data_IF_763119517789
#
_entry.id   IF_763119517789
#
_cell.length_a   1.000
_cell.length_b   1.000
_cell.length_c   1.000
_cell.angle_alpha   90.00
_cell.angle_beta   90.00
_cell.angle_gamma   90.00
#
_symmetry.space_group_name_H-M   'P 1'
#
loop_
_entity.id
_entity.type
_entity.pdbx_description
1 polymer ?
#
# COMPACT_ATOMS: atom_id res chain seq x y z
N UNK A 1 -11.91 8.95 68.27
CA UNK A 1 -13.18 7.77 67.60
C UNK A 1 -13.95 8.75 67.62
N UNK A 2 -14.58 9.11 66.17
CA UNK A 2 -14.51 8.93 64.60
C UNK A 2 -14.87 9.59 64.21
N UNK A 3 -14.06 9.88 62.89
CA UNK A 3 -14.46 10.85 61.59
C UNK A 3 -15.38 10.07 60.96
N UNK A 4 -16.45 11.49 60.63
CA UNK A 4 -17.28 11.64 59.42
C UNK A 4 -17.12 11.63 58.18
N UNK A 5 -17.55 10.46 57.11
CA UNK A 5 -16.94 10.66 55.87
C UNK A 5 -18.75 11.47 55.34
N UNK A 6 -17.61 12.06 54.02
CA UNK A 6 -18.64 12.81 53.29
C UNK A 6 -19.11 11.31 51.76
N UNK A 7 -20.47 11.56 51.83
CA UNK A 7 -21.01 11.16 50.90
C UNK A 7 -20.72 11.53 49.25
N UNK A 8 -19.89 10.91 48.47
CA UNK A 8 -19.92 10.57 47.09
C UNK A 8 -21.27 11.07 46.31
N UNK A 9 -21.66 12.34 45.71
CA UNK A 9 -22.37 12.68 45.07
C UNK A 9 -22.50 11.67 43.32
N UNK A 10 -23.25 11.02 43.16
CA UNK A 10 -23.20 10.85 41.63
C UNK A 10 -23.63 11.90 40.47
N UNK A 11 -22.65 12.27 39.91
CA UNK A 11 -22.85 13.15 38.64
C UNK A 11 -22.67 12.58 37.92
N UNK A 12 -24.13 12.00 36.96
CA UNK A 12 -24.56 11.69 35.75
C UNK A 12 -24.12 13.08 34.89
N UNK A 13 -23.22 12.77 33.55
CA UNK A 13 -22.71 13.62 33.05
C UNK A 13 -23.51 12.95 31.48
N UNK A 14 -24.51 13.54 31.80
CA UNK A 14 -25.52 13.57 30.03
C UNK A 14 -24.26 14.14 29.12
N UNK A 15 -24.43 12.88 28.62
CA UNK A 15 -23.59 13.69 26.74
C UNK A 15 -24.59 13.84 25.74
N UNK A 16 -24.63 15.55 25.59
CA UNK A 16 -25.03 16.19 24.42
C UNK A 16 -24.38 15.72 22.97
N UNK A 17 -24.86 14.84 22.48
CA UNK A 17 -24.53 15.30 21.02
C UNK A 17 -24.51 15.85 20.14
N UNK A 18 -23.41 16.69 19.78
CA UNK A 18 -23.05 17.05 18.38
C UNK A 18 -22.80 16.76 17.66
N UNK A 19 -24.16 16.57 17.20
CA UNK A 19 -24.15 16.41 15.57
C UNK A 19 -23.28 17.85 14.59
N UNK A 20 -22.14 16.80 14.13
CA UNK A 20 -21.53 18.04 12.97
C UNK A 20 -22.92 18.32 11.74
N UNK A 21 -23.10 18.78 11.38
CA UNK A 21 -23.86 19.05 10.00
C UNK A 21 -23.21 18.93 8.61
N UNK A 22 -23.96 17.59 8.30
CA UNK A 22 -23.27 16.88 6.73
C UNK A 22 -24.22 18.18 5.90
N UNK A 23 -23.06 18.46 5.40
CA UNK A 23 -23.43 18.98 4.16
C UNK A 23 -24.03 18.40 2.94
N UNK A 24 -25.12 18.91 2.37
CA UNK A 24 -25.66 18.21 1.36
C UNK A 24 -24.90 17.73 0.40
N UNK A 25 -25.38 17.14 -0.03
CA UNK A 25 -24.09 15.83 -1.78
C UNK A 25 -24.95 17.04 -2.71
N UNK A 26 -24.47 17.75 -3.57
CA UNK A 26 -24.83 17.94 -4.92
C UNK A 26 -23.85 17.17 -5.78
N UNK A 27 -23.86 16.68 -6.46
CA UNK A 27 -23.52 16.06 -7.64
C UNK A 27 -23.90 14.40 -8.47
N UNK A 28 -25.21 15.04 -8.47
CA UNK A 28 -26.00 13.90 -9.58
C UNK A 28 -25.43 14.15 -10.86
N UNK A 29 -24.49 13.63 -11.44
CA UNK A 29 -24.21 13.78 -12.91
C UNK A 29 -25.23 13.14 -13.64
N UNK A 30 -26.12 13.51 -14.55
CA UNK A 30 -27.08 13.04 -15.47
C UNK A 30 -26.62 12.75 -16.70
N UNK A 31 -26.83 11.47 -17.19
CA UNK A 31 -25.74 10.79 -17.94
C UNK A 31 -27.55 11.47 -18.98
N UNK A 32 -26.90 12.46 -20.11
CA UNK A 32 -27.58 12.84 -21.38
C UNK A 32 -27.38 11.60 -22.63
N UNK A 33 -28.28 10.34 -22.45
CA UNK A 33 -28.02 9.54 -23.83
C UNK A 33 -28.64 10.20 -25.07
N UNK A 34 -27.35 9.87 -25.58
CA UNK A 34 -27.94 10.46 -27.02
C UNK A 34 -28.29 9.63 -27.62
N UNK A 35 -29.45 9.18 -28.40
CA UNK A 35 -30.25 8.12 -29.30
C UNK A 35 -30.51 9.20 -30.34
N UNK A 36 -29.51 9.30 -31.36
CA UNK A 36 -30.40 9.57 -32.79
C UNK A 36 -29.66 8.07 -33.89
N UNK A 37 -30.45 7.70 -34.08
CA UNK A 37 -29.98 6.51 -35.49
C UNK A 37 -30.87 7.11 -36.42
N UNK A 38 -30.48 7.17 -37.93
CA UNK A 38 -30.28 6.84 -39.14
C UNK A 38 -30.91 8.37 -39.68
N UNK A 39 -30.95 9.13 -40.97
CA UNK A 39 -30.82 7.87 -42.64
C UNK A 39 -29.90 9.15 -43.30
N UNK A 40 -29.50 8.63 -44.06
CA UNK A 40 -29.24 9.33 -45.56
C UNK A 40 -27.64 8.78 -46.21
N UNK A 41 -27.61 8.06 -47.33
CA UNK A 41 -27.14 7.28 -48.64
C UNK A 41 -27.05 8.24 -49.40
N UNK A 42 -25.81 8.92 -49.77
CA UNK A 42 -24.94 9.00 -51.34
C UNK A 42 -23.87 9.87 -51.34
N UNK A 43 -23.06 9.17 -52.07
CA UNK A 43 -21.95 9.99 -53.18
C UNK A 43 -20.46 10.11 -52.81
N UNK A 44 -19.70 8.33 -53.50
CA UNK A 44 -18.77 8.47 -54.01
C UNK A 44 -17.93 9.53 -54.83
N UNK A 45 -16.94 10.23 -54.36
CA UNK A 45 -15.61 10.74 -54.99
C UNK A 45 -14.74 10.35 -54.29
N UNK A 46 -13.70 9.67 -55.09
CA UNK A 46 -12.58 9.74 -54.52
C UNK A 46 -11.93 11.49 -55.00
N UNK A 47 -10.95 11.85 -54.45
CA UNK A 47 -9.94 12.52 -54.39
C UNK A 47 -8.50 13.08 -53.69
N UNK A 48 -7.58 12.72 -54.11
CA UNK A 48 -6.14 12.37 -53.42
C UNK A 48 -5.44 13.70 -53.16
N UNK A 49 -4.51 13.56 -52.28
CA UNK A 49 -2.74 14.15 -51.75
C UNK A 49 -3.15 15.44 -50.99
N UNK A 50 -2.20 15.00 -50.38
CA UNK A 50 -1.79 16.07 -49.22
C UNK A 50 -2.26 16.91 -47.85
N UNK A 51 -1.69 16.82 -47.12
CA UNK A 51 -1.85 17.60 -45.71
C UNK A 51 -0.55 16.92 -44.56
N UNK A 52 0.50 17.47 -45.37
CA UNK A 52 1.66 17.78 -44.31
C UNK A 52 1.44 19.17 -43.07
N UNK A 53 0.97 19.46 -41.89
CA UNK A 53 1.37 20.25 -41.15
C UNK A 53 0.75 20.29 -39.77
N UNK A 54 1.57 20.34 -38.84
CA UNK A 54 0.62 21.03 -37.67
C UNK A 54 0.36 22.94 -37.44
N UNK A 55 -0.70 22.69 -37.27
CA UNK A 55 -0.92 24.45 -36.50
C UNK A 55 -0.01 24.67 -35.75
N UNK A 56 0.83 25.33 -35.73
CA UNK A 56 1.95 26.22 -35.08
C UNK A 56 1.02 27.55 -35.30
N UNK A 57 0.43 27.75 -33.99
CA UNK A 57 0.19 29.11 -33.44
C UNK A 57 0.75 30.19 -33.02
N UNK A 58 2.02 30.80 -33.94
CA UNK A 58 2.36 32.01 -33.74
C UNK A 58 1.56 33.25 -33.84
N UNK A 59 1.38 33.90 -33.20
CA UNK A 59 0.51 35.09 -33.00
C UNK A 59 1.41 35.91 -32.48
N UNK A 60 1.60 37.34 -33.53
CA UNK A 60 2.54 38.38 -33.19
C UNK A 60 2.12 39.36 -32.21
N UNK A 61 2.07 39.00 -30.54
CA UNK A 61 2.17 40.04 -29.64
C UNK A 61 1.32 39.24 -28.25
N UNK A 62 0.92 38.10 -28.32
CA UNK A 62 1.21 37.50 -26.95
C UNK A 62 2.25 36.99 -26.05
N UNK A 63 2.28 38.22 -25.26
CA UNK A 63 3.04 37.83 -23.92
C UNK A 63 3.09 36.53 -23.13
N UNK A 64 3.35 35.38 -23.84
CA UNK A 64 3.58 33.91 -22.80
C UNK A 64 3.54 34.33 -21.47
N UNK A 65 2.77 33.90 -20.81
CA UNK A 65 2.99 33.76 -19.35
C UNK A 65 3.63 32.84 -19.37
N UNK A 66 5.10 32.84 -18.83
CA UNK A 66 5.59 31.85 -18.85
C UNK A 66 5.48 31.59 -17.11
N UNK A 67 4.86 30.26 -17.01
CA UNK A 67 4.50 29.72 -15.81
C UNK A 67 6.23 29.23 -15.05
N UNK A 68 6.95 30.03 -13.74
CA UNK A 68 7.83 30.09 -13.00
C UNK A 68 8.27 28.33 -12.55
N UNK A 69 7.03 27.80 -12.61
CA UNK A 69 6.64 26.23 -11.81
C UNK A 69 7.19 25.34 -12.79
N UNK A 70 6.69 25.94 -13.75
CA UNK A 70 7.06 24.93 -15.62
C UNK A 70 8.19 24.82 -15.76
N UNK A 71 9.31 26.11 -15.53
CA UNK A 71 10.85 26.57 -16.07
C UNK A 71 11.25 25.62 -14.68
N UNK A 72 11.21 25.55 -13.64
CA UNK A 72 11.82 24.71 -12.19
C UNK A 72 11.69 23.22 -12.54
N UNK A 73 10.39 22.76 -12.96
CA UNK A 73 10.44 21.51 -13.31
C UNK A 73 10.93 21.40 -14.43
N UNK A 74 10.90 21.68 -15.74
CA UNK A 74 11.84 21.28 -16.63
C UNK A 74 13.58 21.06 -16.61
N UNK A 75 13.67 22.48 -15.82
CA UNK A 75 15.37 22.03 -15.18
C UNK A 75 15.57 21.27 -14.05
N UNK A 76 15.03 20.94 -13.62
CA UNK A 76 15.11 19.31 -12.38
C UNK A 76 15.16 18.61 -13.56
N UNK A 77 13.67 18.31 -14.36
CA UNK A 77 13.98 17.46 -15.18
C UNK A 77 15.13 17.35 -16.01
N UNK A 78 15.85 18.35 -16.60
CA UNK A 78 17.01 18.38 -17.01
C UNK A 78 18.45 17.85 -16.19
N UNK A 79 18.37 18.14 -14.74
CA UNK A 79 19.23 18.05 -14.50
C UNK A 79 19.36 17.08 -13.31
N UNK A 80 17.99 15.85 -13.58
CA UNK A 80 17.71 14.79 -13.39
C UNK A 80 18.66 13.86 -14.49
N UNK A 81 17.91 14.08 -16.04
CA UNK A 81 18.58 13.74 -16.59
C UNK A 81 20.55 13.58 -17.05
N UNK A 82 20.53 14.84 -16.22
CA UNK A 82 22.11 15.18 -16.79
C UNK A 82 22.83 14.33 -15.70
N UNK A 83 22.13 13.68 -14.33
CA UNK A 83 22.82 12.97 -13.39
C UNK A 83 22.77 11.67 -13.56
N UNK A 84 21.73 10.85 -14.82
CA UNK A 84 21.74 9.80 -14.96
C UNK A 84 22.12 9.20 -16.32
N UNK A 85 22.67 10.47 -16.96
CA UNK A 85 23.41 10.29 -18.39
C UNK A 85 25.27 10.31 -17.64
N UNK A 86 25.22 10.75 -16.51
CA UNK A 86 26.98 10.37 -16.00
C UNK A 86 27.18 9.17 -15.01
N UNK A 87 25.97 8.31 -14.60
CA UNK A 87 25.91 6.87 -14.09
C UNK A 87 26.47 6.15 -15.15
N UNK A 88 27.94 5.56 -15.10
CA UNK A 88 28.11 4.28 -15.14
C UNK A 88 27.13 3.00 -15.18
N UNK A 89 27.42 1.88 -16.03
CA UNK A 89 26.80 0.74 -15.15
C UNK A 89 26.78 -0.01 -14.39
N UNK A 90 27.80 0.45 -13.33
CA UNK A 90 28.13 -0.18 -11.71
C UNK A 90 27.07 -0.11 -11.11
N UNK A 91 27.40 -0.64 -9.75
CA UNK A 91 26.38 -1.38 -8.85
C UNK A 91 25.64 -0.04 -8.68
N UNK A 92 24.44 -0.22 -8.18
CA UNK A 92 23.32 0.61 -7.22
C UNK A 92 23.53 0.91 -6.38
N UNK A 93 24.17 2.46 -6.17
CA UNK A 93 24.40 2.70 -4.41
C UNK A 93 22.94 2.53 -4.06
N UNK A 94 22.26 2.01 -2.82
CA UNK A 94 21.05 2.06 -2.64
C UNK A 94 21.04 2.47 -1.01
N UNK A 95 20.28 2.94 -0.54
CA UNK A 95 19.71 3.24 0.87
C UNK A 95 18.64 3.05 1.24
N UNK A 96 18.54 2.21 2.58
CA UNK A 96 17.40 1.50 2.44
C UNK A 96 16.85 2.41 4.28
N UNK A 97 15.43 2.67 4.18
CA UNK A 97 15.40 3.31 5.31
C UNK A 97 14.08 2.08 6.12
N UNK A 98 15.12 1.76 6.92
CA UNK A 98 15.01 0.64 7.91
C UNK A 98 13.69 0.90 9.19
N UNK A 99 12.37 0.03 9.29
CA UNK A 99 11.15 -0.31 9.68
C UNK A 99 11.78 -0.72 10.93
N UNK A 100 11.27 -0.27 12.40
CA UNK A 100 11.39 -1.31 13.36
C UNK A 100 9.86 -1.49 13.62
N UNK A 101 9.51 -2.94 14.71
CA UNK A 101 8.06 -3.02 15.78
C UNK A 101 9.26 -3.53 16.93
N UNK A 102 8.87 -2.29 17.81
CA UNK A 102 9.91 -3.10 18.82
C UNK A 102 11.23 -2.85 18.44
N UNK A 103 11.99 -3.99 19.46
CA UNK A 103 13.47 -3.72 18.90
C UNK A 103 13.88 -4.75 17.61
N UNK A 104 12.74 -5.67 16.83
CA UNK A 104 12.72 -6.21 15.78
C UNK A 104 12.89 -5.47 14.92
N UNK A 105 13.83 -5.42 13.65
CA UNK A 105 13.22 -5.13 12.05
C UNK A 105 12.38 -5.66 11.43
N UNK A 106 11.38 -4.58 11.15
CA UNK A 106 10.20 -5.45 9.91
C UNK A 106 10.73 -6.41 9.61
N UNK A 107 10.18 -7.29 8.71
CA UNK A 107 10.94 -8.25 7.65
C UNK A 107 10.50 -7.40 5.72
N UNK A 108 9.69 -6.21 6.00
CA UNK A 108 10.37 -5.39 4.82
C UNK A 108 11.20 -4.68 4.73
N UNK A 109 12.10 -4.33 6.04
CA UNK A 109 13.08 -4.00 5.86
C UNK A 109 14.37 -4.87 5.44
N UNK A 110 13.98 -6.32 5.81
CA UNK A 110 14.76 -7.10 5.69
C UNK A 110 14.79 -7.86 4.30
N UNK A 111 13.60 -7.38 3.68
CA UNK A 111 13.19 -8.01 1.93
C UNK A 111 14.02 -6.85 1.28
N UNK A 112 13.96 -4.96 1.62
CA UNK A 112 14.52 -4.47 1.22
C UNK A 112 16.41 -4.43 1.26
N UNK A 113 16.69 -4.63 2.11
CA UNK A 113 18.55 -4.89 2.45
C UNK A 113 18.63 -6.17 1.29
N UNK A 114 18.05 -7.08 1.43
CA UNK A 114 18.59 -8.72 1.06
C UNK A 114 18.54 -7.39 -0.77
N UNK A 115 17.20 -7.10 -1.45
CA UNK A 115 16.83 -6.49 -2.63
C UNK A 115 18.30 -5.31 -2.98
N UNK A 116 18.20 -4.55 -1.85
CA UNK A 116 19.50 -3.71 -2.33
C UNK A 116 20.91 -4.31 -2.65
N UNK A 117 21.07 -5.16 -1.84
CA UNK A 117 22.71 -6.07 -1.77
C UNK A 117 22.58 -6.92 -3.03
N UNK A 118 21.40 -7.13 -3.92
CA UNK A 118 21.16 -7.83 -5.39
C UNK A 118 21.40 -6.73 -6.38
N UNK A 119 21.26 -5.59 -6.02
CA UNK A 119 21.83 -4.02 -6.74
C UNK A 119 22.71 -3.98 -6.96
N UNK A 120 23.54 -4.50 -5.81
CA UNK A 120 24.57 -3.66 -5.37
C UNK A 120 25.21 -2.79 -4.28
N UNK A 121 25.97 -1.68 -4.15
CA UNK A 121 26.23 -1.33 -2.37
C UNK A 121 24.93 -0.98 -1.80
N UNK A 122 24.71 -1.65 -0.19
CA UNK A 122 23.40 -1.16 0.43
C UNK A 122 23.64 -0.50 1.35
N UNK A 123 23.18 0.70 2.39
CA UNK A 123 23.16 1.16 3.65
C UNK A 123 21.95 1.21 4.42
N UNK A 124 21.75 0.48 5.11
CA UNK A 124 20.71 0.70 6.16
C UNK A 124 20.69 1.95 6.85
N UNK A 125 19.89 2.62 7.40
CA UNK A 125 19.51 3.64 8.16
C UNK A 125 17.73 3.51 8.75
N UNK A 126 18.45 3.93 10.44
CA UNK A 126 16.99 4.04 11.01
C UNK A 126 17.04 5.46 11.86
N UNK A 127 15.76 6.00 11.55
CA UNK A 127 15.50 7.07 11.43
C UNK A 127 15.20 7.37 13.56
N UNK A 128 15.98 7.90 14.28
CA UNK A 128 15.59 7.72 15.68
C UNK A 128 14.56 8.80 15.86
N UNK A 129 13.41 8.46 16.62
CA UNK A 129 12.43 9.21 17.35
C UNK A 129 11.79 8.97 18.18
N UNK A 130 10.84 9.29 19.45
CA UNK A 130 9.85 8.62 19.67
C UNK A 130 8.68 7.85 18.66
N UNK A 131 8.22 8.77 18.00
CA UNK A 131 7.66 8.21 17.51
C UNK A 131 7.76 8.73 15.96
N UNK A 132 7.30 8.33 14.15
CA UNK A 132 7.09 9.10 12.99
C UNK A 132 6.83 10.16 13.43
N UNK A 133 7.88 11.33 13.04
CA UNK A 133 7.27 12.71 12.75
C UNK A 133 7.30 12.85 11.00
N UNK A 134 6.75 13.14 10.18
CA UNK A 134 6.98 13.59 8.92
C UNK A 134 8.42 14.81 8.25
N UNK A 135 7.90 15.73 9.08
CA UNK A 135 9.31 16.55 8.67
C UNK A 135 10.38 16.40 9.30
N UNK A 136 10.52 16.16 10.22
CA UNK A 136 11.67 15.92 11.07
C UNK A 136 12.35 14.79 10.38
N UNK A 137 11.66 13.69 10.03
CA UNK A 137 12.20 12.56 9.05
C UNK A 137 12.19 12.32 7.94
N UNK A 138 12.10 13.43 6.91
CA UNK A 138 12.25 13.81 5.35
C UNK A 138 13.35 14.78 5.60
N UNK A 139 13.03 15.91 6.61
CA UNK A 139 14.62 16.44 7.20
C UNK A 139 16.03 15.98 7.23
N UNK A 140 15.73 14.77 8.15
CA UNK A 140 17.23 13.96 8.49
C UNK A 140 17.39 13.12 7.29
N UNK A 141 16.30 12.66 6.60
CA UNK A 141 16.93 11.71 5.20
C UNK A 141 17.51 12.60 4.08
N UNK A 142 16.85 13.63 4.17
CA UNK A 142 17.17 14.37 2.74
C UNK A 142 18.53 14.88 2.96
N UNK A 143 19.10 15.25 4.14
CA UNK A 143 20.14 15.81 4.95
C UNK A 143 21.82 14.48 4.36
N UNK A 144 20.82 12.95 4.74
CA UNK A 144 21.36 12.07 4.99
C UNK A 144 21.54 11.24 3.17
N UNK A 145 20.81 11.54 2.40
CA UNK A 145 20.79 11.69 1.01
C UNK A 145 22.04 12.59 -0.06
N UNK A 146 21.49 13.33 0.38
CA UNK A 146 23.11 15.06 0.20
C UNK A 146 24.34 14.51 0.34
N UNK A 147 24.56 13.81 1.57
CA UNK A 147 25.55 13.38 2.11
C UNK A 147 26.54 12.34 1.43
N UNK A 148 25.50 11.35 1.66
CA UNK A 148 26.01 9.99 0.95
C UNK A 148 25.36 9.94 -0.62
N UNK A 149 24.89 10.69 -1.07
CA UNK A 149 24.57 10.57 -2.67
C UNK A 149 23.87 9.18 -3.41
N UNK A 150 23.32 8.49 -2.87
CA UNK A 150 22.64 7.29 -3.31
C UNK A 150 21.78 7.58 -4.40
N UNK A 151 22.03 6.17 -5.35
CA UNK A 151 21.17 6.65 -6.88
C UNK A 151 19.48 6.36 -6.44
N UNK A 152 19.52 5.22 -5.42
CA UNK A 152 17.86 4.82 -4.91
C UNK A 152 17.93 4.87 -3.93
N UNK A 153 17.08 5.38 -3.23
CA UNK A 153 16.52 4.95 -2.01
C UNK A 153 14.92 4.11 -1.87
N UNK A 154 15.09 2.75 -0.85
CA UNK A 154 14.26 2.22 -0.73
C UNK A 154 13.60 2.15 0.27
N UNK A 155 12.51 2.15 0.68
CA UNK A 155 11.09 2.42 1.64
C UNK A 155 10.17 1.42 1.69
N UNK A 156 10.16 0.61 2.91
CA UNK A 156 8.52 0.20 2.78
C UNK A 156 7.30 0.87 2.59
N UNK A 157 6.44 0.19 1.88
CA UNK A 157 5.37 0.87 1.36
C UNK A 157 3.66 0.68 2.36
N UNK A 158 4.66 0.95 3.53
CA UNK A 158 3.74 1.26 4.90
C UNK A 158 2.89 2.25 5.08
N UNK A 159 2.45 2.54 6.04
CA UNK A 159 1.72 3.97 6.42
C UNK A 159 2.61 4.78 6.48
N UNK A 160 3.93 5.01 6.99
CA UNK A 160 4.58 5.88 7.38
C UNK A 160 5.62 5.49 6.65
N UNK A 161 6.05 4.51 5.64
CA UNK A 161 6.58 4.36 4.53
C UNK A 161 6.43 5.16 3.41
N UNK A 162 5.25 5.10 3.39
CA UNK A 162 4.45 5.54 1.61
C UNK A 162 4.63 7.26 1.94
N UNK A 163 4.04 8.04 3.27
CA UNK A 163 4.43 9.57 3.29
C UNK A 163 5.52 9.72 3.66
N UNK A 164 6.74 9.32 3.90
CA UNK A 164 7.91 9.59 3.93
C UNK A 164 8.60 9.45 2.58
N UNK A 165 8.34 8.10 1.89
CA UNK A 165 8.71 8.45 0.44
C UNK A 165 8.26 9.34 -0.48
N UNK A 166 7.29 9.53 -0.25
CA UNK A 166 6.43 10.76 -1.61
C UNK A 166 7.01 11.62 -1.04
N UNK A 167 7.14 12.76 -0.08
CA UNK A 167 8.00 13.87 0.71
C UNK A 167 9.75 13.75 0.34
N UNK A 168 9.99 12.84 0.13
CA UNK A 168 11.66 12.88 0.51
C UNK A 168 12.00 12.87 -1.37
N UNK A 169 11.22 12.02 -2.39
CA UNK A 169 10.84 12.46 -3.21
C UNK A 169 10.54 13.39 -3.91
N UNK A 170 9.35 14.37 -3.37
CA UNK A 170 9.18 15.90 -4.21
C UNK A 170 10.04 16.75 -3.46
N UNK A 171 10.66 16.71 -2.15
CA UNK A 171 11.64 17.42 -1.54
C UNK A 171 13.12 17.38 -2.40
N UNK A 172 13.54 16.27 -2.90
CA UNK A 172 14.76 16.34 -3.84
C UNK A 172 14.24 16.61 -5.58
N UNK A 173 13.53 16.43 -5.61
CA UNK A 173 13.31 16.28 -7.31
C UNK A 173 13.69 15.05 -8.08
N UNK A 174 13.39 14.01 -7.20
CA UNK A 174 13.74 12.99 -8.10
C UNK A 174 12.42 12.03 -8.37
N UNK A 175 12.32 11.08 -9.29
CA UNK A 175 11.27 10.13 -9.72
C UNK A 175 10.52 9.27 -8.46
N UNK A 176 9.75 9.10 -8.73
CA UNK A 176 8.87 8.33 -7.17
C UNK A 176 8.27 7.00 -7.96
N UNK A 177 8.32 5.99 -7.65
CA UNK A 177 7.54 4.85 -7.89
C UNK A 177 6.85 4.14 -6.34
N UNK A 178 5.90 4.49 -6.58
CA UNK A 178 4.78 4.28 -4.77
C UNK A 178 4.16 2.38 -5.25
N UNK A 179 4.43 1.59 -4.18
CA UNK A 179 3.90 0.28 -3.91
C UNK A 179 3.77 -0.43 -5.02
N UNK A 180 5.52 -0.51 -5.41
CA UNK A 180 6.44 -1.47 -6.12
C UNK A 180 6.15 -3.00 -5.46
N UNK A 181 5.74 -4.25 -6.59
CA UNK A 181 5.82 -5.02 -6.29
C UNK A 181 7.21 -5.83 -7.01
N UNK A 182 8.37 -5.51 -8.07
CA UNK A 182 8.94 -6.20 -8.27
C UNK A 182 9.88 -4.87 -8.98
N UNK A 183 11.48 -5.20 -8.70
CA UNK A 183 12.65 -4.20 -8.97
C UNK A 183 13.88 -5.00 -9.69
N UNK A 184 14.40 -4.79 -10.83
CA UNK A 184 15.53 -5.20 -11.31
C UNK A 184 15.81 -3.46 -12.06
N UNK A 185 17.61 -3.63 -11.85
CA UNK A 185 18.45 -2.64 -12.73
C UNK A 185 18.34 -2.74 -13.79
N UNK A 186 18.53 -1.46 -14.58
CA UNK A 186 18.53 -1.85 -15.93
C UNK A 186 19.42 -0.30 -16.71
N UNK A 187 20.93 -1.13 -16.70
CA UNK A 187 21.89 -0.07 -17.51
C UNK A 187 22.04 1.35 -15.99
N UNK A 188 21.64 2.53 -16.23
CA UNK A 188 21.46 4.02 -15.78
C UNK A 188 19.99 3.84 -15.16
N UNK A 189 19.12 3.05 -15.49
CA UNK A 189 17.82 3.36 -15.08
C UNK A 189 17.41 1.85 -14.22
N UNK A 190 16.31 1.99 -13.45
CA UNK A 190 15.33 1.09 -12.98
C UNK A 190 13.93 0.35 -13.10
N UNK A 191 13.88 -1.12 -13.37
CA UNK A 191 12.80 -1.26 -13.77
C UNK A 191 11.43 -1.80 -12.58
N UNK A 192 10.55 -1.18 -12.56
CA UNK A 192 9.73 -1.50 -11.06
C UNK A 192 8.51 -1.82 -11.97
N UNK A 193 8.39 -3.06 -11.40
CA UNK A 193 6.54 -4.10 -11.62
C UNK A 193 5.82 -3.26 -10.50
N UNK A 194 4.92 -2.72 -10.63
CA UNK A 194 3.74 -2.41 -10.19
C UNK A 194 1.94 -2.75 -10.67
N UNK A 195 1.43 -2.61 -9.59
CA UNK A 195 0.05 -2.81 -9.61
C UNK A 195 -0.41 -1.71 -9.82
N UNK A 196 -1.55 -1.44 -10.64
CA UNK A 196 -2.15 -0.25 -11.07
C UNK A 196 -3.94 -0.45 -11.14
N UNK A 197 -5.00 0.21 -11.17
CA UNK A 197 -6.38 -0.15 -11.20
C UNK A 197 -7.14 -0.34 -10.23
N UNK A 198 -6.51 -0.84 -9.17
CA UNK A 198 -6.40 -1.99 -8.03
C UNK A 198 -6.39 -3.35 -8.44
N UNK A 199 -5.24 -3.61 -8.93
CA UNK A 199 -4.36 -4.75 -9.36
C UNK A 199 -4.83 -4.85 -10.93
N UNK A 200 -6.16 -4.67 -11.37
CA UNK A 200 -6.24 -4.74 -13.15
C UNK A 200 -5.18 -4.88 -14.00
N UNK A 201 -4.09 -4.26 -13.77
CA UNK A 201 -3.33 -3.96 -14.57
C UNK A 201 -1.89 -4.39 -13.66
N UNK A 202 -0.72 -4.93 -14.31
CA UNK A 202 0.11 -4.92 -13.80
C UNK A 202 1.07 -4.39 -15.21
N UNK A 203 1.84 -2.98 -14.47
CA UNK A 203 2.14 -2.14 -14.86
C UNK A 203 4.03 -2.63 -14.75
N UNK A 204 4.93 -2.62 -16.25
CA UNK A 204 6.50 -1.84 -15.45
C UNK A 204 6.99 -0.44 -16.05
N UNK A 205 7.00 0.08 -14.97
CA UNK A 205 7.98 1.26 -15.25
C UNK A 205 9.34 1.56 -15.00
N UNK A 206 9.97 2.55 -16.21
CA UNK A 206 11.09 2.74 -15.73
C UNK A 206 11.49 3.90 -15.23
N UNK A 207 12.21 4.17 -14.27
CA UNK A 207 12.70 5.69 -13.20
C UNK A 207 14.15 5.33 -13.81
N UNK A 208 14.23 6.67 -14.21
CA UNK A 208 15.78 7.08 -14.64
C UNK A 208 16.28 7.36 -13.27
N UNK A 209 17.99 6.93 -12.70
CA UNK A 209 18.04 6.94 -11.34
C UNK A 209 19.07 8.77 -11.45
N UNK A 210 19.02 9.04 -10.34
CA UNK A 210 18.71 8.76 -8.73
C UNK A 210 17.03 8.83 -8.58
N UNK A 211 16.60 8.06 -8.02
CA UNK A 211 15.13 7.69 -7.54
C UNK A 211 15.23 7.49 -6.29
N UNK A 212 13.34 7.48 -5.96
CA UNK A 212 12.80 7.14 -4.81
C UNK A 212 11.99 6.12 -4.74
N UNK A 213 11.74 4.57 -4.19
CA UNK A 213 10.80 3.72 -4.46
C UNK A 213 10.54 3.52 -3.01
N UNK A 214 9.16 3.02 -3.13
CA UNK A 214 8.02 2.73 -1.96
C UNK A 214 8.08 0.90 -2.46
N UNK A 215 8.28 0.11 -1.54
CA UNK A 215 8.24 -1.32 -2.19
C UNK A 215 6.74 -1.98 -1.15
N UNK A 216 6.28 -2.84 -1.56
CA UNK A 216 5.05 -2.98 -0.82
C UNK A 216 5.39 -4.60 0.06
N UNK A 217 5.44 -4.50 1.14
CA UNK A 217 5.77 -5.85 1.97
C UNK A 217 5.07 -6.70 1.59
N UNK A 218 6.46 -8.07 1.70
CA UNK A 218 6.11 -9.15 1.40
C UNK A 218 6.07 -9.31 -0.08
N UNK A 219 6.41 -8.25 -1.15
CA UNK A 219 6.81 -8.48 -2.46
C UNK A 219 7.52 -9.32 -2.91
N UNK A 220 8.83 -9.08 -2.36
CA UNK A 220 10.27 -9.16 -2.41
C UNK A 220 10.48 -10.32 -1.31
N UNK A 221 11.07 -11.66 -2.11
CA UNK A 221 11.18 -12.96 -1.92
C UNK A 221 12.53 -12.63 -0.52
N UNK A 222 12.31 -13.21 0.79
CA UNK A 222 13.92 -13.73 1.71
C UNK A 222 14.06 -14.50 1.41
N UNK A 223 15.22 -14.55 1.39
CA UNK A 223 15.67 -16.19 1.01
C UNK A 223 15.93 -16.76 2.64
N UNK A 224 15.67 -18.01 2.93
CA UNK A 224 15.83 -18.39 3.91
C UNK A 224 17.93 -18.21 4.68
N UNK A 225 18.13 -17.46 5.77
CA UNK A 225 19.66 -17.36 5.95
C UNK A 225 19.70 -16.08 5.18
N UNK A 226 18.99 -15.29 5.15
CA UNK A 226 19.35 -14.06 4.66
C UNK A 226 19.54 -12.84 6.67
N UNK A 227 20.91 -12.85 6.56
CA UNK A 227 21.48 -12.14 7.45
C UNK A 227 20.92 -10.61 7.75
N UNK A 228 20.56 -10.76 8.82
CA UNK A 228 19.85 -9.11 9.51
C UNK A 228 21.21 -8.17 9.40
N UNK A 229 20.60 -7.23 8.44
CA UNK A 229 21.58 -5.83 8.15
C UNK A 229 22.06 -4.97 8.86
N UNK A 230 23.42 -4.97 9.21
CA UNK A 230 24.29 -3.76 10.15
C UNK A 230 22.98 -2.48 9.64
N UNK A 231 22.65 -2.07 11.01
CA UNK A 231 21.34 -0.44 10.30
C UNK A 231 22.54 0.43 11.11
N UNK A 232 22.38 1.24 10.59
CA UNK A 232 22.89 2.94 10.68
C UNK A 232 21.26 4.13 11.61
N UNK A 233 21.69 4.43 12.83
CA UNK A 233 21.33 5.20 13.30
C UNK A 233 21.39 6.68 12.74
N UNK A 234 20.22 7.00 12.64
CA UNK A 234 20.21 9.08 12.52
C UNK A 234 19.01 9.28 12.82
N UNK A 235 19.28 10.71 13.78
CA UNK A 235 18.94 11.46 14.74
C UNK A 235 17.52 12.20 13.79
N UNK A 236 16.05 12.24 14.04
CA UNK A 236 15.51 12.81 13.64
C UNK A 236 15.31 14.56 13.56
N UNK A 237 15.45 15.36 12.54
CA UNK A 237 15.61 16.99 12.77
C UNK A 237 14.63 18.16 13.22
N UNK A 238 14.39 17.63 14.52
CA UNK A 238 13.97 18.00 15.18
C UNK A 238 13.67 20.01 15.13
N UNK A 239 14.03 20.43 14.34
CA UNK A 239 14.46 21.44 13.97
C UNK A 239 13.58 22.17 12.89
N UNK A 240 13.18 21.07 12.10
CA UNK A 240 11.83 20.77 11.15
C UNK A 240 10.48 20.27 11.59
N UNK A 241 10.46 20.66 12.60
CA UNK A 241 9.17 19.74 13.10
C UNK A 241 8.33 20.99 13.20
N UNK A 242 7.04 21.46 12.70
CA UNK A 242 6.03 22.08 12.24
C UNK A 242 4.21 21.48 12.53
N UNK A 243 4.40 20.37 13.34
CA UNK A 243 3.21 19.43 13.74
C UNK A 243 3.51 19.37 15.50
N UNK A 244 2.00 19.68 16.02
CA UNK A 244 2.15 19.72 17.31
C UNK A 244 1.37 17.88 17.70
N UNK A 245 1.75 17.19 17.49
CA UNK A 245 1.18 15.48 18.31
C UNK A 245 0.18 15.94 19.62
N UNK A 246 -0.54 15.81 19.59
CA UNK A 246 -1.85 15.75 20.12
C UNK A 246 -1.80 14.81 21.04
N UNK A 247 -2.46 13.69 20.59
CA UNK A 247 -2.65 12.36 21.50
C UNK A 247 -2.69 10.96 20.48
N UNK A 248 -2.31 9.75 21.18
CA UNK A 248 -2.23 8.29 20.73
C UNK A 248 -3.35 7.60 21.32
N UNK A 249 -4.22 7.37 20.58
CA UNK A 249 -5.65 6.71 21.41
C UNK A 249 -4.95 4.82 20.35
N UNK A 250 -4.77 4.61 21.64
CA UNK A 250 -4.12 2.71 20.94
C UNK A 250 -5.59 2.28 21.00
N UNK A 251 -5.92 1.66 20.30
CA UNK A 251 -7.06 0.71 19.64
C UNK A 251 -6.48 -0.74 20.43
N UNK A 252 -7.03 -1.38 21.73
CA UNK A 252 -6.86 -2.30 22.40
C UNK A 252 -6.61 -3.44 21.57
N UNK A 253 -5.62 -3.87 20.85
CA UNK A 253 -5.11 -5.02 20.17
C UNK A 253 -4.40 -6.41 20.79
N UNK A 254 -5.30 -7.06 22.11
CA UNK A 254 -5.07 -7.88 22.36
C UNK A 254 -4.61 -8.96 21.60
N UNK A 255 -4.29 -9.36 20.57
CA UNK A 255 -4.24 -10.07 19.73
C UNK A 255 -3.26 -10.81 19.80
N UNK A 256 -3.01 -12.42 20.36
CA UNK A 256 -1.86 -13.10 20.48
C UNK A 256 -1.11 -13.27 18.78
N UNK A 257 -1.79 -12.98 17.82
CA UNK A 257 -1.70 -13.36 16.31
C UNK A 257 -1.14 -12.56 15.87
N UNK A 258 -0.02 -12.82 14.71
CA UNK A 258 0.59 -12.19 14.05
C UNK A 258 -0.22 -10.99 13.48
N UNK A 259 0.56 -9.93 12.90
CA UNK A 259 0.32 -8.57 12.19
C UNK A 259 -0.54 -9.43 10.87
N UNK A 260 -1.75 -9.01 10.47
CA UNK A 260 -2.28 -9.10 9.04
C UNK A 260 -0.92 -8.59 7.93
N UNK A 261 -0.11 -7.56 8.25
CA UNK A 261 0.58 -6.57 7.55
C UNK A 261 1.86 -7.63 7.23
N UNK A 262 2.32 -8.27 8.23
CA UNK A 262 3.47 -9.20 7.88
C UNK A 262 3.32 -10.74 7.86
N UNK A 263 1.95 -11.40 7.81
CA UNK A 263 1.58 -12.77 7.83
C UNK A 263 1.63 -13.32 6.82
N UNK A 264 2.55 -14.55 6.67
CA UNK A 264 2.86 -15.32 5.85
C UNK A 264 1.83 -15.85 5.14
N UNK A 265 0.00 -16.20 5.88
CA UNK A 265 -0.83 -16.95 5.30
C UNK A 265 -1.69 -16.02 6.65
N UNK A 266 -2.81 -15.50 5.54
CA UNK A 266 -3.77 -15.09 5.88
C UNK A 266 -5.48 -15.56 6.07
N UNK A 267 -5.73 -15.88 6.98
CA UNK A 267 -7.09 -16.96 6.55
C UNK A 267 -8.36 -15.43 6.83
N UNK A 268 -9.21 -15.29 5.97
CA UNK A 268 -10.17 -14.18 6.09
C UNK A 268 -11.35 -14.39 5.63
N UNK A 269 -12.78 -13.64 6.84
CA UNK A 269 -13.61 -14.32 6.68
C UNK A 269 -14.70 -13.29 6.05
N UNK A 270 -16.20 -13.19 5.09
CA UNK A 270 -16.50 -12.35 4.98
C UNK A 270 -17.96 -12.55 5.15
N UNK A 271 -18.87 -11.72 4.59
CA UNK A 271 -20.27 -11.81 5.47
C UNK A 271 -20.89 -13.19 4.69
N UNK A 272 -20.61 -13.98 3.92
CA UNK A 272 -21.04 -15.23 4.41
C UNK A 272 -20.91 -16.11 5.14
N UNK A 273 -20.15 -15.74 6.23
CA UNK A 273 -20.27 -16.42 7.67
C UNK A 273 -21.53 -16.07 8.44
N UNK A 274 -22.10 -15.14 7.91
CA UNK A 274 -23.28 -15.04 8.63
C UNK A 274 -23.83 -14.33 9.87
N UNK A 275 -22.61 -14.19 10.73
CA UNK A 275 -22.92 -13.30 11.90
C UNK A 275 -21.68 -13.73 12.93
N UNK A 276 -21.13 -13.05 13.40
CA UNK A 276 -19.53 -13.42 14.73
C UNK A 276 -19.75 -14.21 14.91
N UNK A 277 -20.92 -15.41 15.72
CA UNK A 277 -20.81 -16.53 16.11
C UNK A 277 -19.84 -17.27 15.61
N UNK A 278 -19.83 -17.21 14.24
CA UNK A 278 -19.26 -18.00 13.35
C UNK A 278 -17.53 -18.14 13.03
N UNK A 279 -17.37 -16.73 13.56
CA UNK A 279 -16.01 -16.01 13.35
C UNK A 279 -15.11 -17.65 14.34
N UNK A 280 -15.45 -18.47 14.96
CA UNK A 280 -14.92 -19.22 15.42
C UNK A 280 -13.86 -20.49 14.14
N UNK A 281 -14.46 -20.48 12.84
CA UNK A 281 -14.26 -21.17 11.82
C UNK A 281 -12.90 -20.32 11.27
N UNK A 282 -12.84 -18.80 11.52
CA UNK A 282 -11.65 -18.39 10.59
C UNK A 282 -10.57 -18.38 11.76
N UNK A 283 -10.82 -18.26 12.75
CA UNK A 283 -9.52 -18.38 14.01
C UNK A 283 -9.11 -19.40 13.93
N UNK A 284 -10.32 -20.97 13.85
CA UNK A 284 -9.22 -21.83 14.17
C UNK A 284 -8.58 -22.57 12.74
N UNK A 285 -9.33 -22.48 11.59
CA UNK A 285 -8.34 -23.00 10.45
C UNK A 285 -7.18 -21.22 10.50
N UNK A 286 -7.12 -20.47 10.82
CA UNK A 286 -5.92 -19.40 11.00
C UNK A 286 -5.12 -20.24 11.61
N UNK A 287 -5.26 -20.43 13.35
CA UNK A 287 -4.45 -20.83 14.42
C UNK A 287 -4.10 -22.54 13.69
N UNK A 288 -4.37 -23.06 12.77
CA UNK A 288 -4.11 -24.66 12.31
C UNK A 288 -3.27 -24.13 11.33
N UNK A 289 -3.47 -23.54 10.92
CA UNK A 289 -2.11 -22.63 9.22
C UNK A 289 -1.03 -21.46 10.09
N UNK A 290 -1.10 -21.12 11.06
CA UNK A 290 0.01 -20.36 11.76
C UNK A 290 -0.52 -19.30 11.21
N UNK A 291 -1.56 -18.45 10.68
CA UNK A 291 -1.96 -17.40 10.17
C UNK A 291 -2.35 -16.14 10.61
N UNK A 292 -2.54 -15.01 10.13
CA UNK A 292 -3.25 -14.30 10.57
C UNK A 292 -4.42 -13.96 10.29
N UNK A 293 -5.48 -13.42 10.95
CA UNK A 293 -6.93 -13.06 10.71
C UNK A 293 -7.28 -12.41 9.59
N UNK A 294 -8.18 -11.88 9.05
CA UNK A 294 -8.44 -11.19 8.39
C UNK A 294 -9.56 -11.02 8.02
N UNK A 295 -10.61 -9.69 7.76
CA UNK A 295 -11.78 -9.64 7.48
C UNK A 295 -12.27 -8.89 6.41
N UNK A 296 -13.25 -8.92 5.84
CA UNK A 296 -14.11 -7.78 4.40
C UNK A 296 -14.32 -6.74 5.47
N UNK A 297 -14.79 -5.65 4.42
CA UNK A 297 -15.37 -4.21 4.88
C UNK A 297 -16.73 -4.88 5.84
N UNK A 298 -17.11 -5.21 4.86
CA UNK A 298 -18.27 -5.96 5.28
C UNK A 298 -18.76 -6.71 6.44
N UNK A 299 -17.63 -7.45 6.95
CA UNK A 299 -17.84 -7.74 8.44
C UNK A 299 -17.04 -6.63 9.41
N UNK A 300 -16.20 -5.83 9.32
CA UNK A 300 -16.03 -4.61 9.88
C UNK A 300 -17.15 -3.87 10.23
N UNK A 301 -17.88 -3.30 8.86
CA UNK A 301 -18.73 -2.26 9.50
C UNK A 301 -19.96 -3.11 9.98
N UNK A 302 -20.22 -4.13 9.62
CA UNK A 302 -21.60 -4.91 10.40
C UNK A 302 -20.70 -4.90 12.12
N UNK A 303 -19.58 -4.32 12.18
CA UNK A 303 -19.27 -4.46 14.05
C UNK A 303 -18.79 -6.03 14.18
N UNK A 304 -19.16 -7.14 13.23
CA UNK A 304 -17.99 -8.26 13.67
C UNK A 304 -16.63 -8.91 14.32
N UNK A 305 -15.82 -7.72 13.57
CA UNK A 305 -14.64 -8.06 14.02
C UNK A 305 -14.02 -6.09 14.11
N UNK A 306 -12.71 -5.87 14.49
CA UNK A 306 -12.31 -4.39 14.45
C UNK A 306 -11.43 -4.00 12.91
N UNK A 307 -11.53 -2.49 13.08
CA UNK A 307 -10.96 -2.30 11.83
C UNK A 307 -9.58 -2.41 11.05
N UNK A 308 -8.45 -3.16 12.21
CA UNK A 308 -7.40 -3.63 12.05
C UNK A 308 -7.54 -5.29 11.60
N UNK A 309 -8.55 -5.53 11.03
CA UNK A 309 -8.25 -7.22 11.05
C UNK A 309 -8.75 -6.96 9.24
N UNK A 310 -9.49 -5.24 8.78
CA UNK A 310 -10.02 -5.57 7.44
C UNK A 310 -8.92 -4.98 6.08
N UNK A 311 -9.24 -6.27 5.46
CA UNK A 311 -8.07 -6.58 4.45
C UNK A 311 -9.04 -5.56 3.02
N UNK A 312 -8.52 -4.78 2.14
CA UNK A 312 -8.95 -4.37 1.49
C UNK A 312 -8.39 -2.72 1.10
N UNK A 313 -8.98 -2.34 -0.22
CA UNK A 313 -8.38 -0.48 -0.10
C UNK A 313 -8.47 0.26 0.80
N UNK A 314 -9.37 0.10 1.82
CA UNK A 314 -9.39 0.90 2.65
C UNK A 314 -9.18 0.39 4.13
N UNK A 315 -8.62 -0.53 3.78
CA UNK A 315 -7.79 -1.43 4.47
C UNK A 315 -6.63 -2.28 4.82
N UNK A 316 -5.86 -3.34 5.13
CA UNK A 316 -4.59 -3.28 5.32
C UNK A 316 -4.75 -3.41 3.66
N UNK A 317 -3.70 -3.58 2.77
CA UNK A 317 -3.05 -4.35 1.93
C UNK A 317 -2.03 -5.04 2.76
N UNK A 318 -2.24 -6.81 1.75
CA UNK A 318 -1.53 -7.54 2.51
C UNK A 318 -1.12 -8.83 1.27
N UNK A 319 0.25 -9.18 1.56
CA UNK A 319 0.91 -9.78 0.17
C UNK A 319 1.23 -11.12 1.11
N UNK A 320 0.33 -12.00 1.74
CA UNK A 320 0.61 -13.71 2.23
C UNK A 320 1.65 -14.27 1.11
N UNK A 321 2.14 -15.52 1.32
CA UNK A 321 2.52 -16.83 1.10
C UNK A 321 0.73 -17.38 0.63
N UNK A 322 0.27 -17.46 1.08
CA UNK A 322 -1.51 -17.75 1.30
C UNK A 322 -2.33 -16.76 2.02
N UNK A 323 -3.47 -16.82 0.70
CA UNK A 323 -4.29 -15.84 1.20
C UNK A 323 -5.87 -17.37 1.20
N UNK A 324 -6.47 -17.10 2.06
CA UNK A 324 -7.73 -18.24 2.57
C UNK A 324 -8.84 -17.27 2.19
N UNK A 325 -9.47 -17.27 1.46
CA UNK A 325 -11.26 -16.17 1.42
C UNK A 325 -12.76 -17.21 1.82
N UNK A 326 -12.95 -17.02 2.82
CA UNK A 326 -14.36 -17.94 3.33
C UNK A 326 -15.42 -16.82 3.27
N UNK A 327 -16.29 -17.00 2.57
CA UNK A 327 -17.32 -16.52 2.38
C UNK A 327 -17.74 -15.04 2.07
N UNK A 328 -16.44 -14.72 1.56
CA UNK A 328 -15.81 -13.54 0.36
C UNK A 328 -15.93 -13.65 -1.42
N UNK A 329 -17.00 -12.32 -1.29
CA UNK A 329 -17.63 -12.18 -2.64
C UNK A 329 -16.31 -11.68 -3.51
N UNK A 330 -15.49 -11.20 -3.58
CA UNK A 330 -14.87 -10.55 -4.35
C UNK A 330 -14.87 -9.21 -4.86
N UNK A 331 -15.30 -8.31 -3.73
CA UNK A 331 -15.81 -6.80 -4.48
C UNK A 331 -14.66 -6.39 -4.66
N UNK A 332 -14.47 -5.22 -6.04
CA UNK A 332 -12.68 -5.09 -6.28
C UNK A 332 -12.22 -4.50 -5.12
N UNK A 333 -12.53 -3.47 -4.55
CA UNK A 333 -12.03 -2.91 -3.04
C UNK A 333 -11.42 -4.04 -2.26
N UNK A 334 -11.98 -4.90 -2.10
CA UNK A 334 -11.85 -6.29 -1.31
C UNK A 334 -10.48 -6.99 -1.83
N UNK A 335 -10.47 -7.21 -3.28
CA UNK A 335 -9.45 -7.61 -4.10
C UNK A 335 -8.40 -6.53 -4.29
N UNK A 336 -8.31 -5.28 -4.02
CA UNK A 336 -6.95 -4.57 -4.22
C UNK A 336 -6.27 -4.84 -2.95
N UNK A 337 -6.61 -5.63 -1.96
CA UNK A 337 -5.97 -5.25 -0.54
C UNK A 337 -5.27 -7.38 -0.86
N UNK A 338 -5.49 -8.13 -1.75
CA UNK A 338 -5.23 -9.08 -1.20
C UNK A 338 -4.57 -9.87 -2.92
N UNK A 339 -4.98 -8.76 -4.11
CA UNK A 339 -4.39 -9.68 -5.32
C UNK A 339 -3.22 -9.91 -5.59
N UNK A 340 -2.27 -9.38 -4.58
CA UNK A 340 -0.65 -9.85 -4.68
C UNK A 340 -0.20 -10.71 -3.84
N UNK A 341 -1.73 -11.64 -3.69
CA UNK A 341 -1.10 -12.97 -2.41
C UNK A 341 -0.63 -14.13 -3.86
N UNK A 342 0.75 -14.58 -3.24
CA UNK A 342 1.04 -15.98 -3.96
C UNK A 342 0.13 -16.94 -4.76
N UNK A 343 -0.65 -17.30 -3.19
CA UNK A 343 -1.74 -18.64 -3.80
C UNK A 343 -2.75 -18.21 -2.86
N UNK A 344 -3.80 -18.02 -3.64
CA UNK A 344 -5.62 -17.39 -3.23
C UNK A 344 -6.06 -18.81 -3.20
N UNK A 345 -6.76 -19.25 -2.08
CA UNK A 345 -7.93 -20.29 -1.80
C UNK A 345 -9.53 -19.74 -1.50
N UNK A 346 -10.51 -19.96 -1.94
CA UNK A 346 -11.58 -19.53 -1.92
C UNK A 346 -12.68 -20.48 -1.59
N UNK A 347 -13.05 -20.30 -0.51
CA UNK A 347 -14.35 -21.14 -0.04
C UNK A 347 -15.77 -20.33 -0.42
N UNK A 348 -16.54 -20.28 -1.21
CA UNK A 348 -17.72 -19.61 -1.12
C UNK A 348 -19.09 -20.76 -2.21
N UNK A 349 -20.08 -20.57 -1.30
CA UNK A 349 -21.39 -21.32 -2.02
C UNK A 349 -22.14 -20.78 -3.34
N UNK A 350 -21.39 -19.61 -3.35
CA UNK A 350 -22.01 -19.01 -5.09
C UNK A 350 -20.74 -19.05 -5.62
N UNK A 351 -21.47 -20.30 -6.67
CA UNK A 351 -19.72 -20.63 -8.12
C UNK A 351 -19.79 -19.32 -8.42
N UNK A 352 -20.61 -18.03 -8.82
CA UNK A 352 -20.49 -16.79 -9.88
C UNK A 352 -19.38 -15.73 -8.93
N UNK A 353 -19.24 -15.86 -7.84
CA UNK A 353 -18.80 -15.12 -7.07
C UNK A 353 -17.25 -14.57 -7.86
N UNK A 354 -17.29 -13.19 -7.49
CA UNK A 354 -16.31 -12.65 -8.36
C UNK A 354 -14.59 -13.13 -8.22
N UNK A 355 -14.77 -13.45 -6.72
CA UNK A 355 -13.20 -14.41 -5.68
C UNK A 355 -12.94 -15.28 -6.82
N UNK A 356 -13.80 -16.23 -7.58
CA UNK A 356 -12.82 -16.93 -8.03
C UNK A 356 -12.61 -16.63 -9.63
N UNK A 357 -12.49 -15.49 -10.02
CA UNK A 357 -11.77 -14.96 -10.95
C UNK A 357 -10.45 -14.92 -10.87
N UNK A 358 -9.64 -14.83 -9.48
CA UNK A 358 -8.06 -14.03 -8.93
C UNK A 358 -7.89 -15.63 -8.49
N UNK A 359 -8.83 -16.72 -8.05
CA UNK A 359 -8.42 -18.21 -7.06
C UNK A 359 -7.75 -18.49 -7.73
N UNK A 360 -6.38 -19.28 -7.34
CA UNK A 360 -5.59 -20.57 -7.68
C UNK A 360 -6.40 -22.06 -7.41
N UNK A 361 -7.00 -21.58 -6.05
CA UNK A 361 -8.26 -22.97 -6.09
C UNK A 361 -9.37 -22.29 -5.52
N UNK A 362 -10.17 -22.69 -6.01
CA UNK A 362 -12.00 -22.37 -5.66
C UNK A 362 -12.46 -23.49 -5.66
N UNK A 363 -13.10 -23.72 -4.32
CA UNK A 363 -14.22 -24.52 -3.79
C UNK A 363 -15.67 -23.96 -3.89
N UNK A 364 -16.59 -24.58 -4.42
CA UNK A 364 -17.66 -23.76 -4.21
C UNK A 364 -18.84 -25.01 -3.27
N UNK A 365 -18.63 -24.39 -1.88
CA UNK A 365 -19.12 -25.04 -0.47
C UNK A 365 -19.97 -24.43 0.03
N UNK A 366 -20.93 -25.07 1.33
CA UNK A 366 -20.89 -24.15 2.01
C UNK A 366 -19.95 -24.14 3.15
N UNK A 367 -19.60 -22.84 3.75
CA UNK A 367 -18.13 -22.68 4.72
C UNK A 367 -18.61 -23.49 6.00
N UNK A 368 -19.68 -23.72 6.22
CA UNK A 368 -19.85 -24.50 7.89
C UNK A 368 -19.80 -25.62 7.77
N UNK A 369 -19.91 -26.23 6.48
CA UNK A 369 -19.42 -27.70 6.71
C UNK A 369 -18.21 -28.23 6.54
N UNK A 370 -17.09 -27.02 4.91
CA UNK A 370 -16.27 -27.47 4.13
C UNK A 370 -14.98 -27.08 5.45
N UNK A 371 -15.51 -26.25 6.00
CA UNK A 371 -14.20 -25.26 6.84
C UNK A 371 -13.91 -26.41 8.02
N UNK A 372 -14.87 -26.63 8.48
CA UNK A 372 -14.28 -27.63 10.09
C UNK A 372 -13.61 -28.71 9.21
N UNK A 373 -13.89 -29.50 8.13
CA UNK A 373 -13.39 -30.78 7.63
C UNK A 373 -12.21 -30.41 7.28
N UNK A 374 -11.91 -29.25 6.67
CA UNK A 374 -10.29 -28.62 5.91
C UNK A 374 -9.43 -28.63 7.02
N UNK A 375 -9.99 -27.84 8.19
CA UNK A 375 -9.33 -27.29 9.35
C UNK A 375 -8.60 -28.65 9.78
N UNK A 376 -9.47 -29.64 10.29
CA UNK A 376 -8.79 -30.86 10.59
C UNK A 376 -7.90 -31.83 10.06
N UNK A 377 -7.82 -31.67 8.26
CA UNK A 377 -7.22 -32.03 7.44
C UNK A 377 -5.84 -31.67 7.75
N UNK A 378 -6.15 -30.16 7.50
CA UNK A 378 -4.37 -29.01 7.77
C UNK A 378 -3.58 -29.75 8.90
N UNK A 379 -4.56 -29.71 10.56
CA UNK A 379 -4.07 -30.21 11.76
C UNK A 379 -3.45 -31.50 11.70
N UNK A 380 -4.01 -32.44 10.86
CA UNK A 380 -3.34 -33.94 10.43
C UNK A 380 -2.17 -33.58 9.71
N UNK A 381 -2.37 -33.21 8.14
CA UNK A 381 -0.81 -32.79 7.55
C UNK A 381 0.27 -31.90 8.20
N UNK A 382 -0.08 -31.25 8.84
CA UNK A 382 1.38 -30.56 9.92
C UNK A 382 1.58 -31.14 11.29
N UNK A 383 0.73 -31.86 11.46
CA UNK A 383 1.90 -32.90 12.28
C UNK A 383 2.32 -34.42 12.01
N UNK A 384 2.64 -34.69 10.56
CA UNK A 384 3.29 -35.37 9.95
C UNK A 384 4.80 -34.39 9.76
#
# INVERSE_FOLDING_TARGET
MEGAAPRARHRAQEREGAALPVAPRDHEGEEEGDTRARAGRHGRRRLGSHVDDPLDGTAPGARRWQDPERRRHQADRRAARDRSARRGEGPVKTLVVAERKGTELRRVTLELAAKAGELGDATVVEIAGERYSPLPFVSALAKKVESEKPDLVLLGATLNGRDLAARLAARLGRAYAADVTGLRAAGTSLEADKPMYAGKVRARVRLDLPAVVSVRPGAIPLNAGAEAPQVQKIDADTSAEKLTFVKLAATATDTKRVSLSEARVVVSGGRGLKGPENWHLVEELADALGGAVGASRAVTDAGWRPNEEQVGQTGKTVTPDLYVALGISGAIQHLAGMTSSKVIVAVNKDPDADIFKIADYGVVADVFEFVPAFTDAVKRARAQ
#
